data_IF_066124881805
#
_entry.id   IF_066124881805
#
_cell.length_a   1.000
_cell.length_b   1.000
_cell.length_c   1.000
_cell.angle_alpha   90.00
_cell.angle_beta   90.00
_cell.angle_gamma   90.00
#
_symmetry.space_group_name_H-M   'P 1'
#
loop_
_entity.id
_entity.type
_entity.pdbx_description
1 polymer ?
#
# COMPACT_ATOMS: atom_id res chain seq x y z
N UNK A 1 50.69 -14.96 16.90
CA UNK A 1 50.41 -14.25 15.54
C UNK A 1 49.08 -14.05 15.16
N UNK A 2 48.30 -13.05 15.93
CA UNK A 2 46.71 -13.07 15.42
C UNK A 2 46.55 -12.31 14.61
N UNK A 3 45.87 -12.82 13.31
CA UNK A 3 44.92 -12.46 12.36
C UNK A 3 44.36 -10.83 12.33
N UNK A 4 44.31 -9.98 12.26
CA UNK A 4 43.45 -9.14 12.54
C UNK A 4 42.46 -8.91 11.15
N UNK A 5 41.02 -9.77 11.22
CA UNK A 5 40.26 -9.07 10.06
C UNK A 5 39.82 -7.98 10.40
N UNK A 6 39.97 -6.92 8.63
CA UNK A 6 39.56 -5.84 8.69
C UNK A 6 38.21 -6.06 8.40
N UNK A 7 37.39 -5.19 8.52
CA UNK A 7 36.03 -4.85 8.82
C UNK A 7 35.87 -3.59 7.45
N UNK A 8 35.16 -4.38 6.71
CA UNK A 8 35.20 -3.36 4.92
C UNK A 8 34.20 -2.50 5.91
N UNK A 9 34.30 -1.27 6.22
CA UNK A 9 32.86 -0.24 6.15
C UNK A 9 32.40 0.10 4.77
N UNK A 10 31.57 -0.07 4.13
CA UNK A 10 30.48 0.03 2.92
C UNK A 10 30.59 1.63 2.91
N UNK A 11 30.51 1.88 2.26
CA UNK A 11 29.90 3.55 1.86
C UNK A 11 28.46 2.89 2.50
N UNK A 12 27.77 4.08 3.54
CA UNK A 12 26.23 3.30 3.77
C UNK A 12 25.50 4.23 2.68
N UNK A 13 24.21 3.31 2.29
CA UNK A 13 23.50 3.21 1.35
C UNK A 13 22.99 4.56 1.43
N UNK A 14 22.60 5.39 2.53
CA UNK A 14 22.48 6.87 2.70
C UNK A 14 23.08 8.23 1.43
N UNK A 15 24.23 7.96 1.52
CA UNK A 15 25.37 8.40 0.93
C UNK A 15 24.56 8.45 -0.72
N UNK A 16 24.00 7.34 -0.98
CA UNK A 16 23.52 7.06 -2.20
C UNK A 16 22.25 7.84 -2.72
N UNK A 17 21.22 8.29 -1.62
CA UNK A 17 20.10 9.07 -1.19
C UNK A 17 20.54 10.29 -1.61
N UNK A 18 19.81 11.02 -2.73
CA UNK A 18 19.77 12.39 -3.07
C UNK A 18 18.99 12.95 -1.77
N UNK A 19 18.83 12.80 -0.81
CA UNK A 19 17.90 13.08 0.06
C UNK A 19 18.85 14.31 1.43
N UNK A 20 18.46 15.53 1.60
CA UNK A 20 19.28 16.43 2.73
C UNK A 20 18.27 16.18 3.49
N UNK A 21 17.23 16.53 3.40
CA UNK A 21 16.20 16.39 4.70
C UNK A 21 14.56 16.66 4.17
N UNK A 22 14.34 16.47 5.77
CA UNK A 22 11.98 15.87 5.02
C UNK A 22 11.99 17.16 6.27
N UNK A 23 11.31 18.59 5.64
CA UNK A 23 10.70 19.87 6.31
C UNK A 23 9.26 19.41 5.99
N UNK A 24 8.80 19.38 6.78
CA UNK A 24 6.97 19.69 7.22
C UNK A 24 6.19 18.74 6.08
N UNK A 25 6.54 18.06 5.73
CA UNK A 25 6.37 16.27 4.95
C UNK A 25 6.55 17.28 3.16
N UNK A 26 7.57 18.23 3.34
CA UNK A 26 8.22 18.11 1.70
C UNK A 26 9.85 17.14 2.14
N UNK A 27 10.46 16.54 1.33
CA UNK A 27 11.64 16.28 0.75
C UNK A 27 12.45 17.16 0.27
N UNK A 28 13.21 17.23 0.66
CA UNK A 28 14.62 18.67 0.21
C UNK A 28 15.48 17.48 -0.64
N UNK A 29 16.17 17.88 -1.77
CA UNK A 29 17.13 16.80 -1.84
C UNK A 29 18.20 17.96 -1.63
N UNK A 30 19.60 17.06 -1.92
CA UNK A 30 20.66 17.88 -1.65
C UNK A 30 21.29 18.77 -3.11
N UNK A 31 20.54 18.79 -3.74
CA UNK A 31 20.51 19.90 -5.31
C UNK A 31 19.36 21.04 -5.03
N UNK A 32 18.46 20.97 -3.79
CA UNK A 32 17.93 22.08 -3.77
C UNK A 32 16.72 21.87 -4.61
N UNK A 33 16.23 20.89 -4.69
CA UNK A 33 14.83 20.36 -5.23
C UNK A 33 14.19 20.10 -4.44
N UNK A 34 12.75 20.38 -4.61
CA UNK A 34 11.95 19.94 -3.54
C UNK A 34 10.53 18.90 -3.91
N UNK A 35 10.45 17.51 -3.33
CA UNK A 35 9.51 16.31 -3.77
C UNK A 35 8.29 16.18 -2.35
N UNK A 36 7.40 16.32 -2.86
CA UNK A 36 6.43 15.64 -2.02
C UNK A 36 5.88 14.56 -2.61
N UNK A 37 5.46 13.48 -1.32
CA UNK A 37 4.94 12.29 -1.89
C UNK A 37 3.48 12.36 -1.27
N UNK A 38 2.27 12.11 -2.12
CA UNK A 38 0.64 11.78 -1.96
C UNK A 38 0.17 10.80 -2.07
N UNK A 39 -0.46 10.09 -1.15
CA UNK A 39 -1.08 8.64 -0.92
C UNK A 39 -2.63 9.30 -0.88
N UNK A 40 -3.25 8.96 -2.22
CA UNK A 40 -4.51 9.04 -2.51
C UNK A 40 -5.50 7.56 -2.63
N UNK A 41 -6.74 7.62 -2.34
CA UNK A 41 -7.12 6.46 -2.54
C UNK A 41 -8.19 6.23 -3.72
N UNK A 42 -8.42 5.27 -4.09
CA UNK A 42 -9.08 4.64 -5.45
C UNK A 42 -10.63 5.13 -5.14
N UNK A 43 -11.44 5.43 -6.15
CA UNK A 43 -12.78 5.69 -6.03
C UNK A 43 -13.28 4.50 -7.09
N UNK A 44 -14.81 3.92 -6.48
CA UNK A 44 -15.52 3.05 -6.90
C UNK A 44 -16.14 3.99 -8.60
N UNK A 45 -15.26 4.13 -9.52
CA UNK A 45 -15.43 4.68 -11.02
C UNK A 45 -16.87 3.96 -11.60
N UNK A 46 -16.74 2.67 -11.70
CA UNK A 46 -17.90 2.18 -12.38
C UNK A 46 -19.08 2.20 -11.97
N UNK A 47 -19.49 2.56 -10.56
CA UNK A 47 -20.63 2.23 -9.75
C UNK A 47 -21.39 3.86 -9.83
N UNK A 48 -20.36 4.81 -10.45
CA UNK A 48 -20.77 6.23 -10.40
C UNK A 48 -21.99 6.10 -12.35
N UNK A 49 -22.97 7.41 -12.26
CA UNK A 49 -23.34 7.75 -13.34
C UNK A 49 -23.02 8.43 -14.52
N UNK A 50 -23.30 8.19 -15.67
CA UNK A 50 -22.52 8.84 -16.53
C UNK A 50 -21.56 10.37 -16.28
N UNK A 51 -22.58 11.02 -16.14
CA UNK A 51 -22.81 12.16 -16.15
C UNK A 51 -21.44 12.69 -14.89
N UNK A 52 -21.95 11.82 -13.89
CA UNK A 52 -20.36 11.82 -12.65
C UNK A 52 -19.37 11.43 -13.08
N UNK A 53 -19.45 10.01 -13.83
CA UNK A 53 -17.89 9.44 -14.98
C UNK A 53 -17.50 10.75 -15.59
N UNK A 54 -18.22 11.15 -16.52
CA UNK A 54 -17.68 12.36 -17.07
C UNK A 54 -16.87 13.60 -16.46
N UNK A 55 -18.08 14.00 -15.36
CA UNK A 55 -17.28 15.10 -14.76
C UNK A 55 -15.99 14.89 -14.22
N UNK A 56 -15.39 13.56 -13.42
CA UNK A 56 -14.50 13.22 -12.81
C UNK A 56 -13.18 13.12 -14.09
N UNK A 57 -13.84 12.72 -15.32
CA UNK A 57 -12.77 12.22 -16.12
C UNK A 57 -12.13 14.07 -16.54
N UNK A 58 -12.89 14.94 -16.76
CA UNK A 58 -12.79 16.45 -17.04
C UNK A 58 -12.19 17.05 -16.06
N UNK A 59 -12.39 16.63 -14.75
CA UNK A 59 -11.09 17.04 -13.49
C UNK A 59 -10.34 16.71 -13.91
N UNK A 60 -10.16 15.05 -14.11
CA UNK A 60 -8.66 14.75 -13.78
C UNK A 60 -7.71 15.16 -15.28
N UNK A 61 -8.48 15.26 -16.34
CA UNK A 61 -7.76 16.41 -17.31
C UNK A 61 -7.43 17.24 -17.17
N UNK A 62 -7.98 18.10 -16.55
CA UNK A 62 -7.58 19.98 -15.75
C UNK A 62 -6.29 19.41 -15.10
N UNK A 63 -6.58 18.91 -13.97
CA UNK A 63 -5.02 18.57 -13.09
C UNK A 63 -4.19 18.04 -14.05
N UNK A 64 -4.31 17.20 -15.00
CA UNK A 64 -3.27 16.97 -15.84
C UNK A 64 -2.72 18.35 -16.43
N UNK A 65 -3.21 19.19 -16.75
CA UNK A 65 -2.95 20.22 -17.63
C UNK A 65 -2.26 21.16 -17.02
N UNK A 66 -2.83 21.05 -15.67
CA UNK A 66 -1.91 22.12 -14.74
C UNK A 66 -0.81 22.17 -14.42
N UNK A 67 -0.01 20.67 -14.51
CA UNK A 67 1.26 20.56 -14.00
C UNK A 67 2.14 21.33 -15.17
N UNK A 68 2.71 21.99 -14.30
CA UNK A 68 4.40 22.80 -15.09
C UNK A 68 5.47 21.76 -14.49
N UNK A 69 5.14 20.90 -13.80
CA UNK A 69 6.83 19.76 -13.60
C UNK A 69 6.25 18.13 -13.74
N UNK A 70 7.65 17.71 -13.58
CA UNK A 70 7.07 15.94 -13.90
C UNK A 70 6.94 15.63 -12.65
N UNK A 71 5.49 14.79 -12.80
CA UNK A 71 5.32 14.04 -11.53
C UNK A 71 5.60 12.16 -11.92
N UNK A 72 5.41 11.73 -10.68
CA UNK A 72 5.50 10.08 -11.04
C UNK A 72 4.25 9.47 -10.19
N UNK A 73 3.07 8.47 -11.53
CA UNK A 73 2.67 7.96 -10.96
C UNK A 73 2.88 6.65 -10.24
N UNK A 74 2.76 6.53 -9.04
CA UNK A 74 3.29 4.82 -8.56
C UNK A 74 1.90 4.09 -8.50
N UNK A 75 1.47 3.12 -9.20
CA UNK A 75 0.30 2.15 -8.63
C UNK A 75 0.81 1.18 -8.61
N UNK A 76 0.61 0.47 -7.20
CA UNK A 76 0.99 -0.92 -6.57
C UNK A 76 -0.18 -1.70 -6.07
N UNK A 77 -0.45 -2.74 -7.19
CA UNK A 77 -1.46 -3.72 -6.65
C UNK A 77 -0.83 -4.37 -5.38
N UNK A 78 -1.31 -4.32 -4.15
CA UNK A 78 -1.15 -4.84 -2.89
C UNK A 78 -2.24 -6.04 -2.56
N UNK A 79 -1.62 -7.23 -2.42
CA UNK A 79 -2.57 -8.30 -2.02
C UNK A 79 -3.10 -8.26 -0.68
N UNK A 80 -4.24 -8.10 -0.53
CA UNK A 80 -5.24 -8.16 0.69
C UNK A 80 -4.89 -8.93 1.94
N UNK A 81 -4.31 -7.87 3.32
CA UNK A 81 -3.74 -8.72 4.01
C UNK A 81 -4.79 -8.34 5.11
N UNK A 82 -5.79 -8.90 5.36
CA UNK A 82 -6.11 -8.94 6.82
C UNK A 82 -5.98 -9.64 7.76
N UNK A 83 -4.62 -9.96 7.52
CA UNK A 83 -3.72 -11.34 9.15
C UNK A 83 -4.46 -10.88 10.36
N UNK A 84 -4.24 -9.27 10.20
CA UNK A 84 -4.02 -8.62 11.86
C UNK A 84 -5.99 -8.09 12.37
N UNK A 85 -6.42 -8.37 11.29
CA UNK A 85 -8.31 -8.28 11.45
C UNK A 85 -8.58 -9.40 11.87
N UNK A 86 -8.10 -10.92 11.48
CA UNK A 86 -8.37 -11.63 12.09
C UNK A 86 -7.64 -11.95 13.02
N UNK A 87 -6.59 -11.88 13.54
CA UNK A 87 -5.88 -12.19 15.13
C UNK A 87 -6.93 -10.98 16.20
N UNK A 88 -7.08 -10.24 15.80
CA UNK A 88 -8.87 -9.60 16.61
C UNK A 88 -9.51 -10.02 16.55
N UNK A 89 -9.84 -10.79 15.60
CA UNK A 89 -11.30 -11.65 15.62
C UNK A 89 -11.10 -12.60 16.80
N UNK A 90 -9.99 -13.97 16.05
CA UNK A 90 -9.28 -14.65 17.44
C UNK A 90 -8.96 -14.23 18.46
N UNK A 91 -8.77 -13.45 19.02
CA UNK A 91 -8.53 -12.96 20.32
C UNK A 91 -10.13 -12.67 21.09
N UNK A 92 -11.02 -12.45 20.36
CA UNK A 92 -12.18 -11.68 20.99
C UNK A 92 -12.59 -13.14 20.91
N UNK A 93 -12.74 -13.87 19.66
CA UNK A 93 -13.84 -15.58 20.30
C UNK A 93 -13.39 -16.26 21.80
N UNK A 94 -12.23 -16.28 21.68
CA UNK A 94 -11.08 -16.94 22.95
C UNK A 94 -11.70 -16.24 24.07
N UNK A 95 -12.07 -14.58 24.10
CA UNK A 95 -12.40 -14.46 25.30
C UNK A 95 -14.59 -14.58 25.69
N UNK A 96 -15.29 -14.69 24.24
CA UNK A 96 -15.74 -15.15 24.34
C UNK A 96 -17.04 -15.59 25.26
N UNK A 97 -17.71 -15.34 26.21
CA UNK A 97 -18.39 -16.42 27.09
C UNK A 97 -19.46 -17.55 26.42
N UNK A 98 -20.26 -16.98 25.55
CA UNK A 98 -21.22 -17.84 24.53
C UNK A 98 -21.05 -18.54 24.08
N UNK A 99 -21.37 -19.76 24.18
CA UNK A 99 -20.97 -21.14 23.39
C UNK A 99 -21.33 -20.81 21.72
N UNK A 100 -22.45 -20.46 22.20
CA UNK A 100 -23.46 -20.32 20.27
C UNK A 100 -22.59 -18.97 19.64
N UNK A 101 -22.19 -17.75 20.29
CA UNK A 101 -21.56 -16.92 19.81
C UNK A 101 -19.78 -17.49 19.07
N UNK A 102 -19.47 -18.22 20.05
CA UNK A 102 -18.12 -18.57 19.87
C UNK A 102 -17.95 -19.33 18.41
N UNK A 103 -18.84 -20.22 18.45
CA UNK A 103 -19.31 -21.11 16.95
C UNK A 103 -19.10 -20.20 15.73
N UNK A 104 -20.40 -19.35 15.78
CA UNK A 104 -20.66 -18.88 15.24
C UNK A 104 -19.71 -17.50 14.15
N UNK A 105 -18.93 -17.10 15.47
CA UNK A 105 -17.38 -16.33 14.82
C UNK A 105 -16.70 -17.44 14.74
N UNK A 106 -16.53 -18.54 15.14
CA UNK A 106 -15.37 -19.54 14.30
C UNK A 106 -15.55 -19.98 13.12
N UNK A 107 -16.72 -20.09 12.54
CA UNK A 107 -17.22 -20.25 10.98
C UNK A 107 -17.34 -19.08 10.39
N UNK A 108 -17.19 -17.49 10.76
CA UNK A 108 -17.22 -16.54 10.17
C UNK A 108 -15.98 -16.31 10.13
N UNK A 109 -15.32 -16.51 10.84
CA UNK A 109 -13.38 -16.59 10.72
C UNK A 109 -13.10 -17.85 9.75
N UNK A 110 -13.47 -19.16 9.55
CA UNK A 110 -12.99 -19.65 8.55
C UNK A 110 -13.43 -19.50 6.99
N UNK A 111 -14.81 -18.79 7.03
CA UNK A 111 -15.13 -18.23 5.51
C UNK A 111 -14.82 -16.88 5.07
N UNK A 112 -14.15 -16.05 5.95
CA UNK A 112 -13.50 -15.06 5.45
C UNK A 112 -11.85 -15.61 5.22
N UNK A 113 -11.31 -16.50 5.51
CA UNK A 113 -10.06 -16.89 5.39
C UNK A 113 -9.96 -17.77 4.20
N UNK A 114 -11.03 -18.70 3.78
CA UNK A 114 -11.35 -19.03 2.27
C UNK A 114 -11.48 -17.97 0.83
N UNK A 115 -12.00 -17.11 1.55
CA UNK A 115 -12.61 -15.65 1.11
C UNK A 115 -11.23 -15.00 0.14
N UNK A 116 -10.13 -14.97 1.29
CA UNK A 116 -9.08 -14.41 0.94
C UNK A 116 -8.24 -15.20 0.34
N UNK A 117 -8.16 -16.72 0.61
CA UNK A 117 -7.42 -17.45 -0.50
C UNK A 117 -7.59 -17.44 -2.02
N UNK A 118 -9.08 -17.09 -2.25
CA UNK A 118 -9.56 -16.86 -3.59
C UNK A 118 -9.45 -15.78 -4.07
N UNK A 119 -9.49 -14.78 -3.59
CA UNK A 119 -9.47 -12.77 -3.46
C UNK A 119 -7.67 -13.02 -4.02
N UNK A 120 -6.95 -13.76 -3.28
CA UNK A 120 -5.18 -13.32 -3.67
C UNK A 120 -4.70 -14.15 -4.07
N UNK A 121 -5.52 -15.08 -5.19
CA UNK A 121 -5.08 -15.95 -6.03
C UNK A 121 -4.64 -15.01 -7.47
N UNK A 122 -2.63 -15.34 -7.83
CA UNK A 122 -2.37 -14.38 -9.19
C UNK A 122 -3.44 -14.85 -10.28
N UNK A 123 -3.82 -13.27 -10.55
CA UNK A 123 -4.18 -13.76 -11.71
C UNK A 123 -3.50 -14.16 -13.10
N UNK A 124 -3.41 -15.40 -13.58
CA UNK A 124 -2.98 -16.01 -14.38
C UNK A 124 -2.05 -15.16 -15.75
N UNK A 125 -2.48 -14.03 -15.85
CA UNK A 125 -1.95 -13.10 -17.24
C UNK A 125 -0.87 -12.55 -17.38
N UNK A 126 0.37 -12.73 -16.50
CA UNK A 126 1.43 -11.87 -16.68
C UNK A 126 2.97 -12.89 -16.99
N UNK A 127 2.51 -13.88 -18.00
CA UNK A 127 3.41 -15.09 -18.43
C UNK A 127 3.65 -15.08 -19.98
N UNK A 128 3.30 -13.62 -20.54
CA UNK A 128 3.09 -13.35 -21.78
C UNK A 128 3.86 -11.77 -21.48
N UNK A 129 5.01 -11.70 -21.61
CA UNK A 129 6.07 -10.49 -21.71
C UNK A 129 7.38 -11.00 -21.62
#
# INVERSE_FOLDING_TARGET
>A
MGSQSQVITAPSTQNYLDIEEIHNGVVILKNGGLRMVLMVSAINFSLKSEGEQNAIIYSFQGFLNSLAFPIQIVMQSRRLDLSSYLAKLKSKNKSEDNPLIRLQMTDYIGFVEQLLTVANQPRQKDRDC
#
